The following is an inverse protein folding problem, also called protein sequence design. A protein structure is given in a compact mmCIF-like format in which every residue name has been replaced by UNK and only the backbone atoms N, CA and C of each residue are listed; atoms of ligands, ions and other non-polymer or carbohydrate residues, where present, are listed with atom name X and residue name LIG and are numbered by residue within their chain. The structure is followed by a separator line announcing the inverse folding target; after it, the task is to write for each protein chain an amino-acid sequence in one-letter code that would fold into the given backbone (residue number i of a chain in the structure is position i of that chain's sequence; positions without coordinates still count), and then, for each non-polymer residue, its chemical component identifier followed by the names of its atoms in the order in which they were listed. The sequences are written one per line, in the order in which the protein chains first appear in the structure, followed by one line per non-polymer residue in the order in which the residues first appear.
data_IF_142734089163
#
_entry.id   IF_142734089163
#
_cell.length_a   1.000
_cell.length_b   1.000
_cell.length_c   1.000
_cell.angle_alpha   90.00
_cell.angle_beta   90.00
_cell.angle_gamma   90.00
#
_symmetry.space_group_name_H-M   'P 1'
#
loop_
_entity.id
_entity.type
_entity.pdbx_description
1 polymer ?
#
# COMPACT_ATOMS: atom_id res chain seq x y z
N UNK A 1 10.42 16.34 -9.69
CA UNK A 1 9.83 15.47 -8.36
C UNK A 1 8.67 15.02 -8.87
N UNK A 2 8.95 13.58 -8.87
CA UNK A 2 8.41 12.01 -8.75
C UNK A 2 7.67 11.07 -7.54
N UNK A 3 7.80 11.91 -6.35
CA UNK A 3 7.15 11.30 -5.56
C UNK A 3 5.66 11.75 -5.55
N UNK A 4 4.85 10.63 -5.76
CA UNK A 4 3.57 11.02 -5.52
C UNK A 4 3.25 11.31 -3.84
N UNK A 5 2.72 12.73 -3.72
CA UNK A 5 2.46 13.48 -2.53
C UNK A 5 1.78 11.86 -1.74
N UNK A 6 1.86 12.11 -0.72
CA UNK A 6 1.07 11.40 0.52
C UNK A 6 -0.46 11.45 0.20
N UNK A 7 -1.04 10.24 0.78
CA UNK A 7 -2.58 10.34 0.44
C UNK A 7 -2.83 11.63 1.36
N UNK A 8 -4.13 12.41 0.59
CA UNK A 8 -4.26 13.29 1.69
C UNK A 8 -4.80 13.15 2.87
N UNK A 9 -4.52 13.98 4.09
CA UNK A 9 -5.06 13.39 5.51
C UNK A 9 -6.20 13.42 5.47
N UNK A 10 -7.25 12.82 6.09
CA UNK A 10 -8.28 13.03 6.25
C UNK A 10 -8.92 14.31 6.71
N UNK A 11 -9.87 14.93 6.48
CA UNK A 11 -10.30 16.04 6.61
C UNK A 11 -10.43 16.08 7.95
N UNK A 12 -10.31 17.00 8.65
CA UNK A 12 -10.34 17.09 10.33
C UNK A 12 -11.94 16.89 10.60
N UNK A 13 -11.87 16.63 11.52
CA UNK A 13 -13.35 15.73 12.54
C UNK A 13 -13.99 14.85 11.56
N UNK A 14 -13.53 13.91 11.02
CA UNK A 14 -13.82 12.56 10.80
C UNK A 14 -13.70 11.49 11.93
N UNK A 15 -14.92 10.85 12.39
CA UNK A 15 -14.92 9.55 13.47
C UNK A 15 -14.24 8.66 13.04
N UNK A 16 -13.81 8.11 13.39
CA UNK A 16 -12.99 6.43 13.61
C UNK A 16 -14.52 5.88 13.13
N UNK A 17 -13.94 4.44 11.85
CA UNK A 17 -15.27 3.56 11.16
C UNK A 17 -15.76 2.70 12.97
N UNK A 18 -15.09 2.30 13.95
CA UNK A 18 -15.96 2.00 15.06
C UNK A 18 -16.72 3.19 15.87
N UNK A 19 -15.97 4.67 15.36
CA UNK A 19 -17.72 5.62 16.37
C UNK A 19 -18.32 6.27 15.32
N UNK A 20 -18.45 5.34 14.35
CA UNK A 20 -19.69 5.80 13.35
C UNK A 20 -21.23 4.53 13.81
N UNK A 21 -22.24 4.82 13.91
CA UNK A 21 -23.32 4.33 14.26
C UNK A 21 -23.65 2.50 13.19
N UNK A 22 -22.92 1.43 13.91
CA UNK A 22 -22.66 0.27 13.28
C UNK A 22 -24.35 0.21 13.09
N UNK A 23 -25.55 0.37 13.40
CA UNK A 23 -26.91 0.22 13.30
C UNK A 23 -27.90 1.07 12.87
N UNK A 24 -28.49 0.12 11.96
CA UNK A 24 -29.60 1.36 11.33
C UNK A 24 -31.05 0.54 12.22
N UNK A 25 -31.81 0.86 12.88
CA UNK A 25 -32.58 0.59 13.96
C UNK A 25 -32.08 -0.71 14.44
N UNK A 26 -32.48 -2.31 14.31
CA UNK A 26 -32.08 -3.26 14.86
C UNK A 26 -31.39 -3.89 14.17
N UNK A 27 -30.72 -3.84 12.86
CA UNK A 27 -30.11 -4.20 11.76
C UNK A 27 -28.87 -3.52 12.31
N UNK A 28 -27.28 -4.49 12.26
CA UNK A 28 -25.92 -3.89 12.01
C UNK A 28 -25.58 -4.31 10.72
N UNK A 29 -25.11 -2.58 10.23
CA UNK A 29 -24.80 -2.92 8.81
C UNK A 29 -23.50 -3.45 8.89
N UNK A 30 -23.19 -3.69 7.49
CA UNK A 30 -21.93 -3.87 6.84
C UNK A 30 -21.10 -3.13 6.80
N UNK A 31 -19.84 -3.67 6.64
CA UNK A 31 -18.96 -2.10 6.18
C UNK A 31 -18.82 -1.30 4.61
N UNK A 32 -19.60 -2.55 3.65
CA UNK A 32 -20.46 -1.85 2.46
C UNK A 32 -21.13 -0.60 2.60
N UNK A 33 -22.51 -1.07 3.41
CA UNK A 33 -23.53 -0.34 3.68
C UNK A 33 -22.53 1.38 4.42
N UNK A 34 -22.00 0.72 5.54
CA UNK A 34 -21.55 1.84 6.59
C UNK A 34 -20.73 2.92 5.19
N UNK A 35 -20.09 2.52 4.70
CA UNK A 35 -18.80 3.28 3.68
C UNK A 35 -19.84 4.18 2.74
N UNK A 36 -20.62 3.81 1.67
CA UNK A 36 -21.75 4.12 1.32
C UNK A 36 -22.41 5.28 1.86
N UNK A 37 -22.90 5.68 3.37
CA UNK A 37 -23.29 6.39 3.87
C UNK A 37 -22.48 7.49 4.08
N UNK A 38 -21.53 6.64 4.19
CA UNK A 38 -19.44 7.70 4.48
C UNK A 38 -19.67 8.84 3.57
N UNK A 39 -19.47 8.03 2.52
CA UNK A 39 -19.45 8.58 0.69
C UNK A 39 -20.53 9.53 0.01
N UNK A 40 -21.49 9.72 0.60
CA UNK A 40 -22.76 10.68 0.47
C UNK A 40 -22.39 11.70 0.71
N UNK A 41 -20.95 12.17 1.67
CA UNK A 41 -20.64 13.66 1.58
C UNK A 41 -19.89 13.62 0.37
N UNK A 42 -20.05 14.40 -0.68
CA UNK A 42 -19.31 15.24 -1.91
C UNK A 42 -18.03 14.88 -1.77
N UNK A 43 -17.42 15.62 -0.37
CA UNK A 43 -15.84 15.81 0.05
C UNK A 43 -15.17 14.36 0.09
N UNK A 44 -15.93 13.56 1.03
CA UNK A 44 -15.60 12.08 0.87
C UNK A 44 -15.45 11.67 -0.44
N UNK A 45 -16.11 11.39 -1.11
CA UNK A 45 -16.60 10.32 -2.18
C UNK A 45 -15.62 10.74 -3.37
N UNK A 46 -15.08 12.20 -3.44
CA UNK A 46 -13.61 12.82 -4.40
C UNK A 46 -12.64 12.10 -4.09
N UNK A 47 -11.95 11.02 -2.91
CA UNK A 47 -11.06 10.59 -2.53
C UNK A 47 -11.07 8.89 -2.31
N UNK A 48 -12.55 8.36 -1.99
CA UNK A 48 -12.94 7.41 -2.15
C UNK A 48 -13.24 6.34 -3.03
N UNK A 49 -13.88 7.05 -4.22
CA UNK A 49 -13.93 6.87 -5.74
C UNK A 49 -12.69 6.31 -6.65
N UNK A 50 -11.12 6.36 -5.31
CA UNK A 50 -9.90 5.63 -6.16
C UNK A 50 -9.72 4.54 -4.58
N UNK A 51 -9.83 4.32 -3.69
CA UNK A 51 -9.51 4.04 -2.88
C UNK A 51 -10.30 1.80 -2.60
N UNK A 52 -11.93 2.82 -2.46
CA UNK A 52 -12.80 1.62 -2.29
C UNK A 52 -12.81 0.49 -3.02
N UNK A 53 -12.84 0.74 -4.73
CA UNK A 53 -12.50 -0.55 -5.87
C UNK A 53 -12.01 -1.43 -5.45
N UNK A 54 -11.05 -0.81 -4.87
CA UNK A 54 -9.44 -1.83 -4.63
C UNK A 54 -9.81 -2.67 -2.79
N UNK A 55 -10.61 -1.40 -2.62
CA UNK A 55 -10.90 -2.52 -1.22
C UNK A 55 -11.72 -3.34 -0.61
N UNK A 56 -13.06 -2.95 -1.76
CA UNK A 56 -14.47 -3.56 -2.03
C UNK A 56 -13.88 -4.76 -3.37
N UNK A 57 -12.82 -5.28 -3.65
CA UNK A 57 -12.51 -6.27 -4.38
C UNK A 57 -11.86 -7.24 -3.91
N UNK A 58 -11.65 -6.82 -2.61
CA UNK A 58 -10.72 -7.59 -1.82
C UNK A 58 -11.26 -7.81 -0.29
N UNK A 59 -12.56 -7.51 -0.49
CA UNK A 59 -13.55 -7.83 1.03
C UNK A 59 -14.07 -8.83 1.50
N UNK A 60 -13.65 -10.21 0.39
CA UNK A 60 -13.30 -11.49 0.66
C UNK A 60 -12.36 -12.01 1.69
N UNK A 61 -11.64 -11.49 2.23
CA UNK A 61 -10.43 -10.98 3.12
C UNK A 61 -10.96 -10.70 4.26
N UNK A 62 -10.71 -11.36 5.42
CA UNK A 62 -11.13 -10.61 6.67
C UNK A 62 -10.09 -10.24 6.62
N UNK A 63 -9.54 -9.16 8.01
CA UNK A 63 -8.75 -9.12 8.87
C UNK A 63 -7.56 -10.19 9.11
N UNK A 64 -7.51 -11.13 9.38
CA UNK A 64 -6.40 -12.46 9.39
C UNK A 64 -6.31 -13.09 7.99
N UNK A 65 -6.58 -12.53 6.57
CA UNK A 65 -6.73 -12.91 5.44
C UNK A 65 -7.42 -14.16 5.29
N UNK A 66 -8.22 -14.87 6.10
CA UNK A 66 -9.50 -15.75 6.24
C UNK A 66 -10.55 -15.62 4.72
N UNK A 67 -10.28 -16.29 3.57
CA UNK A 67 -11.80 -16.25 2.90
C UNK A 67 -13.24 -16.24 3.17
N UNK A 68 -14.15 -15.14 3.44
CA UNK A 68 -15.00 -15.19 3.64
C UNK A 68 -16.58 -14.76 2.79
N UNK A 69 -17.69 -15.43 2.73
CA UNK A 69 -18.27 -14.69 1.72
C UNK A 69 -19.60 -14.25 2.46
N UNK A 70 -19.73 -13.74 3.94
CA UNK A 70 -20.67 -13.37 4.36
C UNK A 70 -20.51 -12.34 5.50
N UNK A 71 -20.98 -10.92 6.06
CA UNK A 71 -20.69 -10.34 7.24
C UNK A 71 -22.14 -10.06 7.67
N UNK A 72 -21.81 -10.40 8.64
CA UNK A 72 -23.29 -10.32 10.12
C UNK A 72 -24.19 -11.11 9.29
N UNK A 73 -23.98 -11.81 8.91
CA UNK A 73 -25.23 -12.68 7.98
C UNK A 73 -25.72 -12.46 6.46
N UNK A 74 -25.32 -11.22 5.94
CA UNK A 74 -25.63 -11.20 5.37
C UNK A 74 -24.54 -10.77 3.96
N UNK A 75 -24.78 -11.68 2.34
CA UNK A 75 -24.10 -11.97 1.21
C UNK A 75 -22.98 -10.77 1.34
N UNK A 76 -21.63 -11.06 0.83
CA UNK A 76 -20.99 -9.71 0.69
C UNK A 76 -21.13 -8.72 -0.58
N UNK A 77 -20.89 -7.66 -0.60
CA UNK A 77 -21.09 -7.29 -2.04
C UNK A 77 -19.95 -6.73 -2.29
N UNK A 78 -19.27 -6.95 -2.57
CA UNK A 78 -17.38 -6.68 -3.34
C UNK A 78 -17.36 -6.01 -4.89
N UNK A 79 -18.21 -5.44 -5.15
CA UNK A 79 -18.44 -5.00 -6.47
C UNK A 79 -17.87 -3.39 -6.37
N UNK A 80 -17.05 -3.32 -7.29
CA UNK A 80 -17.13 -1.57 -7.66
C UNK A 80 -16.76 -1.49 -9.21
N UNK A 81 -16.07 -0.10 -9.04
CA UNK A 81 -15.95 0.44 -10.46
C UNK A 81 -14.27 1.35 -9.89
N UNK A 82 -13.53 0.66 -11.20
CA UNK A 82 -12.60 1.22 -11.02
C UNK A 82 -11.79 2.43 -11.31
N UNK A 83 -11.35 3.51 -10.82
CA UNK A 83 -11.01 4.97 -12.12
C UNK A 83 -10.99 4.94 -13.10
N UNK A 84 -10.72 3.69 -13.68
CA UNK A 84 -10.49 3.78 -15.65
C UNK A 84 -11.91 3.42 -16.06
N UNK A 85 -13.15 3.28 -15.11
CA UNK A 85 -14.59 3.04 -15.44
C UNK A 85 -14.69 1.18 -15.81
N UNK A 86 -13.41 0.34 -15.35
CA UNK A 86 -14.24 -1.13 -15.51
C UNK A 86 -13.89 -1.50 -14.03
N UNK A 87 -15.61 -2.73 -14.32
CA UNK A 87 -15.64 -3.11 -13.25
C UNK A 87 -15.13 -4.16 -12.48
N UNK A 88 -14.84 -4.20 -11.30
CA UNK A 88 -14.00 -5.61 -10.55
C UNK A 88 -15.08 -5.60 -9.34
N UNK A 89 -15.17 -7.18 -9.03
CA UNK A 89 -15.79 -7.88 -8.16
C UNK A 89 -15.09 -8.62 -7.26
N UNK A 90 -13.49 -9.29 -7.42
CA UNK A 90 -13.12 -10.23 -7.32
C UNK A 90 -11.32 -9.30 -7.10
N UNK A 91 -10.63 -10.36 -6.44
CA UNK A 91 -9.03 -10.20 -6.21
C UNK A 91 -8.71 -10.52 -7.82
N UNK A 92 -9.24 -11.73 -8.30
CA UNK A 92 -8.90 -11.42 -9.67
C UNK A 92 -8.98 -10.62 -10.75
N UNK A 93 -9.98 -9.76 -10.81
CA UNK A 93 -9.81 -8.60 -11.48
C UNK A 93 -9.40 -7.72 -11.24
N UNK A 94 -9.46 -7.54 -9.76
CA UNK A 94 -8.20 -6.42 -9.12
C UNK A 94 -6.89 -6.90 -9.72
N UNK A 95 -6.61 -8.10 -10.42
CA UNK A 95 -5.28 -8.45 -10.34
C UNK A 95 -4.93 -8.14 -11.81
N UNK A 96 -5.66 -8.56 -12.44
CA UNK A 96 -6.27 -8.04 -14.16
C UNK A 96 -6.43 -6.96 -14.69
N UNK A 97 -6.74 -6.00 -13.92
CA UNK A 97 -6.92 -4.60 -13.97
C UNK A 97 -5.71 -3.86 -13.24
N UNK A 98 -4.66 -4.15 -12.45
CA UNK A 98 -3.67 -4.02 -12.58
C UNK A 98 -2.40 -4.06 -13.07
N UNK A 99 -2.42 -4.95 -13.55
CA UNK A 99 -1.61 -5.57 -14.74
C UNK A 99 -1.77 -4.87 -16.18
N UNK A 100 -2.52 -4.27 -16.05
CA UNK A 100 -2.83 -3.36 -17.42
C UNK A 100 -2.05 -2.17 -17.28
N UNK A 101 -1.44 -1.85 -16.35
CA UNK A 101 -0.39 -0.66 -16.05
C UNK A 101 0.72 -1.00 -15.14
N UNK A 102 1.41 -1.90 -15.59
CA UNK A 102 2.46 -2.90 -14.44
C UNK A 102 3.35 -1.50 -13.68
N UNK A 103 3.73 -0.87 -14.91
CA UNK A 103 4.76 -0.25 -14.45
C UNK A 103 4.73 0.45 -13.14
N UNK A 104 4.21 1.38 -12.81
CA UNK A 104 3.53 2.31 -11.73
C UNK A 104 3.98 1.15 -10.49
N UNK A 105 2.98 0.18 -10.26
CA UNK A 105 3.05 -1.01 -9.58
C UNK A 105 4.95 -1.81 -8.89
N UNK A 106 5.60 -1.92 -10.47
CA UNK A 106 6.90 -2.66 -9.96
C UNK A 106 7.85 -1.22 -9.49
N UNK A 107 7.37 -0.30 -10.04
CA UNK A 107 8.61 0.94 -9.77
C UNK A 107 8.29 1.32 -8.17
N UNK A 108 7.12 1.24 -7.81
CA UNK A 108 7.04 1.34 -6.14
C UNK A 108 7.34 0.34 -5.71
N UNK A 109 6.84 -1.11 -6.08
CA UNK A 109 7.64 -2.09 -5.29
C UNK A 109 9.02 -2.29 -5.33
N UNK A 110 9.83 -1.91 -6.11
CA UNK A 110 11.33 -2.00 -6.57
C UNK A 110 11.12 -0.05 -5.02
N UNK A 111 10.80 0.96 -5.07
CA UNK A 111 11.43 1.68 -4.43
C UNK A 111 11.18 1.29 -3.28
N UNK A 112 10.12 0.61 -2.76
CA UNK A 112 9.76 0.06 -1.37
C UNK A 112 10.69 -0.88 -0.94
N UNK A 113 11.38 -1.99 -1.84
CA UNK A 113 12.40 -2.92 -1.64
C UNK A 113 13.62 -2.41 -1.52
N UNK A 114 13.86 -1.28 -2.24
CA UNK A 114 15.17 -0.42 -1.73
C UNK A 114 15.36 0.63 -0.67
N UNK A 115 14.05 1.42 0.19
CA UNK A 115 14.08 1.65 1.10
C UNK A 115 14.18 0.91 1.64
N UNK A 116 13.59 -0.57 1.82
CA UNK A 116 14.00 -1.36 3.14
C UNK A 116 15.33 -1.53 3.13
N UNK A 117 16.07 -1.98 2.49
CA UNK A 117 17.47 -2.48 1.92
C UNK A 117 18.56 -1.63 2.71
N UNK A 118 18.12 -0.27 2.10
CA UNK A 118 18.95 1.02 2.74
C UNK A 118 18.62 1.32 3.88
N UNK A 119 17.41 1.37 4.60
CA UNK A 119 17.07 1.50 5.97
C UNK A 119 17.09 3.00 5.76
N UNK A 120 16.63 3.68 4.77
CA UNK A 120 16.00 5.00 4.91
C UNK A 120 15.32 5.28 3.16
N UNK A 121 14.48 6.53 3.46
CA UNK A 121 13.39 6.95 2.69
C UNK A 121 14.65 6.76 1.28
N UNK A 122 14.15 6.68 -0.01
CA UNK A 122 14.62 7.46 -0.80
C UNK A 122 14.64 9.11 -1.39
N UNK A 123 14.91 9.55 -1.92
CA UNK A 123 15.16 10.79 -2.49
C UNK A 123 15.35 10.38 -4.28
N UNK A 124 15.70 11.65 -5.09
CA UNK A 124 14.95 12.30 -5.86
C UNK A 124 16.56 11.37 -6.76
N UNK A 125 17.26 10.98 -6.39
CA UNK A 125 18.60 10.41 -6.53
C UNK A 125 19.21 9.23 -6.75
N UNK A 126 18.06 8.11 -5.78
CA UNK A 126 17.93 7.28 -6.08
C UNK A 126 16.76 6.76 -7.52
N UNK A 127 16.05 7.74 -7.94
CA UNK A 127 15.05 7.31 -8.59
C UNK A 127 15.89 6.42 -10.72
N UNK A 128 16.46 7.47 -10.82
CA UNK A 128 17.46 6.59 -11.94
C UNK A 128 17.90 4.75 -11.26
N UNK A 129 18.18 4.65 -10.54
CA UNK A 129 18.62 3.57 -9.56
C UNK A 129 16.87 2.52 -9.76
N UNK A 130 15.89 2.94 -9.51
CA UNK A 130 14.77 2.65 -9.04
C UNK A 130 14.61 1.94 -10.68
N UNK A 131 14.88 3.17 -11.92
CA UNK A 131 13.95 2.72 -13.05
C UNK A 131 15.61 1.95 -13.79
N UNK A 132 16.37 1.97 -13.42
CA UNK A 132 17.60 0.68 -13.98
C UNK A 132 17.13 -0.30 -13.66
N UNK A 133 16.86 -0.63 -12.48
CA UNK A 133 16.15 -1.98 -12.02
C UNK A 133 14.66 -2.78 -12.47
N UNK A 134 13.85 -1.93 -12.74
CA UNK A 134 13.08 -1.96 -12.83
C UNK A 134 12.52 -2.50 -14.98
N UNK A 135 13.57 -1.65 -15.31
CA UNK A 135 13.76 -1.61 -16.57
C UNK A 135 14.86 -3.33 -17.22
N UNK A 136 15.66 -3.79 -16.19
CA UNK A 136 16.29 -5.14 -16.20
C UNK A 136 15.81 -5.88 -15.76
N UNK A 137 14.62 -5.58 -14.57
CA UNK A 137 13.84 -6.69 -14.13
C UNK A 137 12.74 -7.46 -15.60
N UNK A 138 12.26 -6.30 -16.48
CA UNK A 138 11.43 -6.49 -17.40
C UNK A 138 12.18 -7.46 -18.24
N UNK A 139 13.51 -7.39 -19.25
CA UNK A 139 14.48 -8.52 -19.52
C UNK A 139 14.33 -9.85 -18.97
N UNK A 140 13.98 -9.88 -17.97
CA UNK A 140 14.55 -11.10 -16.94
C UNK A 140 12.27 -11.64 -16.48
N UNK A 141 11.55 -11.12 -17.34
CA UNK A 141 10.33 -11.52 -17.01
C UNK A 141 9.88 -11.37 -15.37
N UNK A 142 10.75 -9.94 -15.07
CA UNK A 142 9.69 -9.43 -13.50
C UNK A 142 9.86 -10.85 -12.38
N UNK A 143 11.06 -11.40 -12.69
CA UNK A 143 11.90 -12.25 -12.01
C UNK A 143 11.81 -11.73 -10.68
N UNK A 144 11.82 -12.39 -8.63
CA UNK A 144 12.10 -11.47 -7.63
C UNK A 144 13.20 -11.24 -7.48
N UNK A 145 13.94 -12.24 -8.20
CA UNK A 145 15.86 -12.31 -7.92
C UNK A 145 16.15 -10.90 -9.21
N UNK A 146 15.80 -10.46 -10.03
CA UNK A 146 16.12 -9.52 -10.65
C UNK A 146 15.95 -7.89 -9.96
N UNK A 147 15.01 -7.99 -9.14
CA UNK A 147 14.97 -6.81 -8.31
C UNK A 147 15.41 -6.84 -6.86
N UNK A 148 16.19 -8.10 -6.45
CA UNK A 148 16.95 -8.09 -5.56
C UNK A 148 17.93 -8.07 -5.58
N UNK A 149 18.81 -8.81 -7.24
CA UNK A 149 20.17 -8.20 -7.35
C UNK A 149 20.24 -6.61 -7.59
N UNK A 150 19.50 -6.52 -8.98
CA UNK A 150 19.76 -5.21 -8.84
C UNK A 150 19.61 -4.24 -7.66
N UNK A 151 18.63 -4.07 -6.18
CA UNK A 151 18.67 -3.39 -5.56
C UNK A 151 20.54 -4.00 -4.81
N UNK A 152 21.48 -4.97 -4.68
CA UNK A 152 22.06 -5.42 -3.93
C UNK A 152 23.27 -4.81 -4.82
N UNK A 153 22.69 -4.60 -6.22
CA UNK A 153 23.99 -3.88 -7.06
C UNK A 153 24.52 -2.59 -7.66
N UNK A 154 22.98 -2.08 -6.98
CA UNK A 154 23.01 -0.50 -7.18
C UNK A 154 23.94 0.42 -6.39
N UNK A 155 24.49 1.49 -6.66
CA UNK A 155 25.77 2.12 -5.95
C UNK A 155 25.26 2.66 -4.60
N UNK A 156 24.16 2.67 -4.21
CA UNK A 156 23.39 3.31 -3.25
C UNK A 156 23.14 2.22 -2.00
N UNK A 157 23.40 0.89 -2.58
CA UNK A 157 23.49 0.04 -1.76
C UNK A 157 24.76 -0.56 -1.53
N UNK A 158 25.87 -0.58 -2.41
CA UNK A 158 27.15 -0.81 -2.32
C UNK A 158 28.23 0.30 -1.38
N UNK A 159 27.55 1.43 -1.70
CA UNK A 159 28.57 2.80 -1.44
C UNK A 159 28.01 3.01 0.19
N UNK A 160 26.68 2.29 0.44
CA UNK A 160 26.26 2.43 1.73
C UNK A 160 27.17 2.05 2.99
N UNK A 161 27.65 3.39 3.86
CA UNK A 161 28.49 3.26 4.88
C UNK A 161 27.96 2.58 6.24
N UNK A 162 28.23 1.62 6.90
CA UNK A 162 27.95 1.32 8.02
C UNK A 162 27.97 2.45 8.98
N UNK A 163 27.00 2.98 9.73
CA UNK A 163 27.01 3.70 10.72
C UNK A 163 28.50 3.27 11.62
N UNK A 164 29.09 4.27 11.82
CA UNK A 164 30.48 4.18 12.67
C UNK A 164 29.40 3.87 14.11
N UNK A 165 29.93 2.42 14.41
CA UNK A 165 29.51 2.42 15.90
C UNK A 165 30.09 3.26 16.53
N UNK A 166 29.37 4.86 17.39
CA UNK A 166 29.68 4.87 18.63
C UNK A 166 30.43 3.75 19.62
N UNK A 167 31.28 3.56 19.67
CA UNK A 167 32.14 3.03 21.16
C UNK A 167 32.27 3.47 21.98
N UNK A 168 31.20 3.75 23.09
CA UNK A 168 31.36 3.79 24.38
C UNK A 168 31.69 2.65 25.39
N UNK A 169 32.56 2.69 24.74
CA UNK A 169 32.64 1.24 25.92
C UNK A 169 34.00 2.21 27.47
N UNK A 170 33.52 2.77 27.50
CA UNK A 170 33.90 3.78 28.92
C UNK A 170 33.75 3.10 29.89
N UNK A 171 34.72 2.10 30.50
CA UNK A 171 34.70 1.92 31.75
C UNK A 171 35.15 2.27 32.95
N UNK A 172 33.77 2.97 33.13
CA UNK A 172 34.56 4.08 34.79
C UNK A 172 35.38 3.07 35.74
N UNK A 173 36.73 3.07 35.82
CA UNK A 173 37.53 2.54 37.23
C UNK A 173 37.47 3.21 38.62
N UNK A 174 36.32 3.90 39.09
CA UNK A 174 36.53 4.34 40.17
C UNK A 174 34.65 4.15 41.09
N UNK A 175 34.59 3.05 41.13
CA UNK A 175 33.93 2.53 42.50
C UNK A 175 34.49 1.78 43.55
N UNK A 176 35.27 2.10 44.47
CA UNK A 176 35.46 1.72 45.45
C UNK A 176 35.58 2.71 47.06
#
# INVERSE_FOLDING_TARGET
PCQSPPPPAPPPGVPDLEATDETEGTRILTTRERMEIHRANPVCASCHKFMDPIGLALDNFDVTGKWRTRERGVPLDTRGTFYDGTDISSPSDLSRVLLKRPIPLIRHFTASLMAYALGRRLDYQDQPAVRAIVADAEKNNYRMSSFILGVLKSDAFQMKQAPVASGENSLDPKSR
#
